data_IF_327915656624
#
_entry.id   IF_327915656624
#
_cell.length_a   1.000
_cell.length_b   1.000
_cell.length_c   1.000
_cell.angle_alpha   90.00
_cell.angle_beta   90.00
_cell.angle_gamma   90.00
#
_symmetry.space_group_name_H-M   'P 1'
#
loop_
_entity.id
_entity.type
_entity.pdbx_description
1 polymer ?
#
# COMPACT_ATOMS: atom_id res chain seq x y z
N UNK A 1 67.36 -53.81 30.89
CA UNK A 1 67.10 -54.37 29.11
C UNK A 1 65.63 -53.71 28.95
N UNK A 2 64.95 -52.67 28.50
CA UNK A 2 63.13 -52.49 28.12
C UNK A 2 63.33 -52.22 26.63
N UNK A 3 62.28 -53.50 26.13
CA UNK A 3 61.21 -52.84 24.95
C UNK A 3 60.32 -53.48 25.28
N UNK A 4 59.23 -52.60 25.79
CA UNK A 4 57.97 -53.48 25.93
C UNK A 4 57.11 -52.80 24.42
N UNK A 5 56.76 -53.32 23.16
CA UNK A 5 56.36 -53.16 22.11
C UNK A 5 54.67 -52.95 22.51
N UNK A 6 53.67 -51.89 21.81
CA UNK A 6 52.57 -51.75 22.37
C UNK A 6 52.35 -51.41 20.90
N UNK A 7 51.14 -51.99 20.08
CA UNK A 7 50.73 -51.77 19.03
C UNK A 7 49.74 -50.52 19.01
N UNK A 8 49.50 -49.84 18.13
CA UNK A 8 48.84 -48.63 17.73
C UNK A 8 47.89 -48.92 16.60
N UNK A 9 46.65 -49.11 16.61
CA UNK A 9 45.77 -49.33 15.38
C UNK A 9 45.45 -48.15 15.02
N UNK A 10 45.39 -47.50 14.10
CA UNK A 10 44.66 -46.83 12.94
C UNK A 10 43.32 -46.05 13.86
N UNK A 11 42.99 -45.52 14.45
CA UNK A 11 41.39 -44.63 14.54
C UNK A 11 41.52 -43.56 14.19
N UNK A 12 42.73 -42.78 13.23
CA UNK A 12 42.89 -41.36 12.60
C UNK A 12 41.33 -40.92 12.30
N UNK A 13 40.66 -41.30 10.75
CA UNK A 13 39.80 -41.26 10.07
C UNK A 13 38.87 -40.72 10.06
N UNK A 14 38.04 -40.97 11.07
CA UNK A 14 36.54 -40.78 11.32
C UNK A 14 36.78 -39.41 11.86
N UNK A 15 37.49 -39.31 12.87
CA UNK A 15 37.57 -37.23 13.29
C UNK A 15 37.52 -36.47 12.94
N UNK A 16 38.27 -36.98 11.51
CA UNK A 16 39.09 -35.41 10.60
C UNK A 16 38.51 -35.40 9.56
N UNK A 17 37.54 -36.43 9.33
CA UNK A 17 35.89 -36.26 8.56
C UNK A 17 34.95 -35.51 8.65
N UNK A 18 34.48 -35.50 10.34
CA UNK A 18 33.82 -34.60 11.04
C UNK A 18 34.05 -33.46 11.04
N UNK A 19 35.70 -32.99 11.63
CA UNK A 19 36.18 -31.73 11.86
C UNK A 19 35.72 -30.96 10.32
N UNK A 20 36.37 -31.64 9.26
CA UNK A 20 35.81 -30.64 7.80
C UNK A 20 34.37 -30.46 7.45
N UNK A 21 33.80 -31.40 7.92
CA UNK A 21 32.33 -30.75 7.17
C UNK A 21 32.00 -29.62 7.81
N UNK A 22 31.97 -29.20 9.44
CA UNK A 22 31.90 -28.49 10.38
C UNK A 22 32.09 -27.41 10.17
N UNK A 23 33.37 -27.31 9.49
CA UNK A 23 33.57 -26.19 8.91
C UNK A 23 34.22 -25.40 7.80
N UNK A 24 32.79 -26.43 6.67
CA UNK A 24 32.28 -25.90 5.58
C UNK A 24 31.25 -25.28 5.80
N UNK A 25 30.36 -26.13 6.52
CA UNK A 25 28.89 -25.43 6.79
C UNK A 25 29.25 -24.40 7.88
N UNK A 26 30.02 -23.89 8.48
CA UNK A 26 30.16 -22.46 9.05
C UNK A 26 30.46 -21.73 8.20
N UNK A 27 31.43 -22.10 7.10
CA UNK A 27 31.63 -21.03 6.01
C UNK A 27 30.77 -20.65 5.10
N UNK A 28 29.81 -21.73 5.01
CA UNK A 28 28.36 -21.36 4.05
C UNK A 28 27.54 -20.63 4.60
N UNK A 29 27.02 -21.19 6.05
CA UNK A 29 26.39 -20.53 6.89
C UNK A 29 27.12 -18.59 6.98
N UNK A 30 28.01 -18.75 7.08
CA UNK A 30 28.63 -17.08 6.90
C UNK A 30 28.38 -16.28 5.82
N UNK A 31 28.79 -17.16 4.67
CA UNK A 31 28.21 -16.58 3.41
C UNK A 31 26.82 -15.69 3.15
N UNK A 32 26.01 -16.88 3.77
CA UNK A 32 24.83 -16.42 3.87
C UNK A 32 23.74 -14.95 4.27
N UNK A 33 24.98 -14.22 5.20
CA UNK A 33 25.29 -13.24 5.60
C UNK A 33 25.94 -11.79 5.64
N UNK A 34 26.86 -12.59 4.55
CA UNK A 34 27.77 -11.47 4.03
C UNK A 34 27.45 -10.84 2.68
N UNK A 35 26.36 -10.73 1.89
CA UNK A 35 25.66 -10.75 1.15
C UNK A 35 24.69 -8.99 1.03
N UNK A 36 24.84 -8.81 2.59
CA UNK A 36 23.97 -7.31 2.34
C UNK A 36 24.76 -5.83 2.34
N UNK A 37 25.86 -5.95 1.44
CA UNK A 37 26.54 -4.85 1.27
C UNK A 37 25.52 -4.26 -0.12
N UNK A 38 24.72 -4.60 -0.68
CA UNK A 38 24.34 -4.20 -2.19
C UNK A 38 22.66 -3.82 -1.56
N UNK A 39 22.24 -4.78 -0.65
CA UNK A 39 20.74 -3.83 -0.07
C UNK A 39 20.70 -2.52 0.82
N UNK A 40 21.50 -2.48 1.16
CA UNK A 40 21.84 -1.13 2.15
C UNK A 40 21.44 0.30 1.74
N UNK A 41 21.73 0.56 0.13
CA UNK A 41 21.35 1.66 -0.19
C UNK A 41 19.89 1.65 -0.59
N UNK A 42 19.43 0.69 -1.42
CA UNK A 42 17.76 0.44 -1.57
C UNK A 42 17.29 0.37 -0.30
N UNK A 43 17.09 -0.02 0.66
CA UNK A 43 16.30 0.05 1.76
C UNK A 43 16.56 1.32 2.26
N UNK A 44 17.05 2.13 2.74
CA UNK A 44 17.21 3.55 2.80
C UNK A 44 16.29 4.97 1.83
N UNK A 45 16.17 4.03 0.66
CA UNK A 45 15.46 5.38 -0.17
C UNK A 45 14.31 4.66 -0.15
N UNK A 46 13.61 3.06 -0.11
CA UNK A 46 12.26 2.38 0.61
C UNK A 46 11.81 2.96 1.68
N UNK A 47 12.54 3.36 2.49
CA UNK A 47 12.24 3.68 4.09
C UNK A 47 11.88 5.22 3.94
N UNK A 48 12.52 6.17 2.76
CA UNK A 48 12.19 7.58 2.75
C UNK A 48 10.76 7.84 1.84
N UNK A 49 10.67 6.86 1.07
CA UNK A 49 9.40 6.77 0.52
C UNK A 49 8.13 6.55 0.66
N UNK A 50 8.30 5.46 1.90
CA UNK A 50 7.51 4.64 2.86
C UNK A 50 7.02 6.23 3.95
N UNK A 51 7.60 7.37 3.91
CA UNK A 51 7.65 8.14 5.14
C UNK A 51 6.99 9.36 4.58
N UNK A 52 7.44 9.50 3.04
CA UNK A 52 7.00 10.76 2.11
C UNK A 52 5.46 10.07 2.13
N UNK A 53 4.71 8.93 1.74
CA UNK A 53 3.58 8.35 1.24
C UNK A 53 2.79 8.18 2.62
N UNK A 54 3.40 8.40 3.78
CA UNK A 54 2.81 8.50 5.48
C UNK A 54 2.27 9.73 5.76
N UNK A 55 3.13 10.89 5.32
CA UNK A 55 2.82 12.67 5.56
C UNK A 55 2.16 12.57 4.17
N UNK A 56 1.85 12.49 3.29
CA UNK A 56 0.66 12.55 2.11
C UNK A 56 -0.21 12.03 2.41
N UNK A 57 -0.92 10.67 3.42
CA UNK A 57 -1.96 10.31 3.65
C UNK A 57 -2.34 11.21 4.56
N UNK A 58 -1.68 11.35 5.85
CA UNK A 58 -1.45 12.30 7.70
C UNK A 58 -2.46 13.54 6.41
N UNK A 59 -1.77 14.50 5.85
CA UNK A 59 -1.93 15.53 5.35
C UNK A 59 -3.40 15.76 4.21
N UNK A 60 -3.74 14.23 3.80
CA UNK A 60 -4.96 13.79 3.12
C UNK A 60 -6.33 13.86 4.55
N UNK A 61 -5.94 13.18 5.70
CA UNK A 61 -6.57 12.69 6.32
C UNK A 61 -6.75 14.15 7.42
N UNK A 62 -6.51 14.78 7.33
CA UNK A 62 -6.23 16.40 8.36
C UNK A 62 -7.45 16.97 7.27
N UNK A 63 -7.11 17.41 6.26
CA UNK A 63 -7.95 17.55 5.27
C UNK A 63 -9.40 16.94 4.95
N UNK A 64 -9.49 16.16 4.70
CA UNK A 64 -10.65 15.01 5.34
C UNK A 64 -11.53 15.70 6.40
N UNK A 65 -10.81 15.53 7.43
CA UNK A 65 -11.66 15.62 8.76
C UNK A 65 -12.15 17.31 8.86
N UNK A 66 -11.57 18.11 8.05
CA UNK A 66 -11.72 19.68 8.13
C UNK A 66 -12.91 19.65 7.34
N UNK A 67 -13.10 19.23 6.37
CA UNK A 67 -13.88 19.08 5.04
C UNK A 67 -15.19 18.15 6.16
N UNK A 68 -15.04 17.02 6.73
CA UNK A 68 -16.19 16.67 7.42
C UNK A 68 -16.67 17.12 8.80
N UNK A 69 -16.02 18.22 9.29
CA UNK A 69 -16.78 19.56 10.26
C UNK A 69 -18.09 20.03 8.99
N UNK A 70 -18.75 19.81 8.76
CA UNK A 70 -19.94 20.10 7.73
C UNK A 70 -21.10 20.49 9.24
N UNK A 71 -21.39 21.86 8.43
CA UNK A 71 -22.56 22.34 9.79
C UNK A 71 -23.43 21.47 10.20
N UNK A 72 -23.57 21.14 11.30
CA UNK A 72 -24.25 20.61 11.50
C UNK A 72 -26.28 20.79 10.95
N UNK A 73 -26.99 20.02 10.89
CA UNK A 73 -28.19 21.13 9.33
C UNK A 73 -27.92 20.64 8.10
N UNK A 74 -27.02 20.26 7.42
CA UNK A 74 -26.94 20.00 6.15
C UNK A 74 -27.22 19.25 5.36
N UNK A 75 -28.13 18.50 5.01
CA UNK A 75 -28.81 17.48 3.87
C UNK A 75 -27.89 17.90 3.08
N UNK A 76 -27.16 16.33 2.60
CA UNK A 76 -26.29 15.87 1.14
C UNK A 76 -27.15 14.79 0.63
N UNK A 77 -26.89 15.07 -0.71
CA UNK A 77 -27.36 14.21 -1.39
C UNK A 77 -26.55 13.99 -2.73
N UNK A 78 -25.59 12.65 -2.64
CA UNK A 78 -24.68 12.74 -3.83
C UNK A 78 -24.81 11.16 -4.18
N UNK A 79 -24.59 10.48 -5.37
CA UNK A 79 -24.58 9.32 -6.65
C UNK A 79 -23.27 9.08 -6.53
N UNK A 80 -22.46 7.96 -6.25
CA UNK A 80 -21.21 7.90 -6.53
C UNK A 80 -21.29 7.07 -7.95
N UNK A 81 -20.04 7.31 -8.63
CA UNK A 81 -20.27 6.63 -9.85
C UNK A 81 -20.00 5.62 -10.38
N UNK A 82 -20.39 4.61 -9.40
CA UNK A 82 -20.89 3.26 -9.88
C UNK A 82 -22.12 2.87 -9.77
N UNK A 83 -22.94 4.07 -9.25
CA UNK A 83 -24.29 3.34 -9.39
C UNK A 83 -25.12 4.49 -10.94
N UNK A 84 -24.43 4.84 -11.50
CA UNK A 84 -24.10 5.64 -12.83
C UNK A 84 -23.25 4.92 -14.03
N UNK A 85 -23.22 3.63 -13.65
CA UNK A 85 -22.38 2.65 -14.98
C UNK A 85 -23.30 2.95 -16.00
N UNK A 86 -25.08 2.34 -15.47
CA UNK A 86 -26.13 2.24 -16.56
C UNK A 86 -26.78 3.01 -16.70
N UNK A 87 -26.08 4.69 -16.58
CA UNK A 87 -27.42 5.76 -17.18
C UNK A 87 -26.07 6.68 -17.69
N UNK A 88 -26.41 7.68 -18.85
CA UNK A 88 -26.32 8.53 -19.54
C UNK A 88 -25.75 9.71 -19.06
N UNK A 89 -24.46 9.43 -18.68
CA UNK A 89 -24.02 11.12 -18.07
C UNK A 89 -22.93 11.93 -18.42
N UNK A 90 -23.61 11.96 -19.52
CA UNK A 90 -22.38 12.80 -20.59
C UNK A 90 -22.87 14.72 -20.49
N UNK A 91 -24.39 15.03 -19.86
CA UNK A 91 -24.42 16.43 -19.87
C UNK A 91 -24.82 16.38 -18.13
N UNK A 92 -24.33 17.56 -18.20
CA UNK A 92 -25.07 18.38 -16.81
C UNK A 92 -26.62 17.94 -16.53
N UNK A 93 -27.19 18.20 -17.25
CA UNK A 93 -28.82 17.51 -16.60
C UNK A 93 -29.00 15.81 -16.64
N UNK A 94 -28.48 14.82 -17.46
CA UNK A 94 -28.63 13.42 -17.49
C UNK A 94 -27.55 13.17 -15.94
N UNK A 95 -26.35 14.41 -15.08
CA UNK A 95 -25.87 13.76 -14.16
C UNK A 95 -27.14 14.15 -13.11
N UNK A 96 -27.59 15.22 -13.01
CA UNK A 96 -28.71 16.25 -12.01
C UNK A 96 -29.78 14.90 -11.91
N UNK A 97 -30.03 14.61 -13.63
CA UNK A 97 -31.53 13.01 -12.94
C UNK A 97 -31.45 11.98 -11.70
N UNK A 98 -29.64 12.29 -11.65
CA UNK A 98 -29.09 11.13 -10.92
C UNK A 98 -29.87 11.64 -9.30
N UNK A 99 -29.54 12.43 -9.38
CA UNK A 99 -29.34 13.21 -7.63
C UNK A 99 -30.71 13.43 -6.74
N UNK A 100 -30.89 12.79 -5.97
CA UNK A 100 -32.14 12.22 -5.09
C UNK A 100 -32.93 13.94 -4.80
N UNK A 101 -33.61 14.99 -4.79
CA UNK A 101 -34.13 15.88 -4.49
C UNK A 101 -33.83 16.95 -5.60
N UNK A 102 -33.13 16.88 -6.56
CA UNK A 102 -32.58 17.88 -7.42
C UNK A 102 -34.11 17.91 -8.61
N UNK A 103 -34.19 18.64 -9.02
CA UNK A 103 -35.26 18.49 -10.81
C UNK A 103 -34.29 19.45 -11.86
N UNK A 104 -34.16 19.04 -12.83
CA UNK A 104 -33.48 19.96 -13.90
C UNK A 104 -34.51 19.84 -15.24
N UNK A 105 -34.52 21.11 -15.47
CA UNK A 105 -35.23 21.37 -16.47
C UNK A 105 -34.06 22.46 -17.66
N UNK A 106 -34.74 22.21 -18.66
CA UNK A 106 -34.15 23.07 -19.91
C UNK A 106 -33.94 24.48 -20.11
N UNK A 107 -33.30 25.65 -19.78
CA UNK A 107 -33.31 26.84 -19.37
C UNK A 107 -34.09 27.61 -20.72
N UNK A 108 -34.55 29.00 -20.74
CA UNK A 108 -34.86 29.61 -21.70
C UNK A 108 -34.40 30.02 -22.49
N UNK A 109 -32.62 29.78 -22.74
CA UNK A 109 -31.75 30.10 -23.88
C UNK A 109 -31.55 28.59 -24.90
N UNK A 110 -32.04 27.24 -24.07
CA UNK A 110 -31.62 25.96 -24.52
C UNK A 110 -30.42 25.54 -24.27
N UNK A 111 -29.26 26.68 -24.14
CA UNK A 111 -27.61 26.35 -23.96
C UNK A 111 -27.69 26.21 -22.19
N UNK A 112 -28.64 26.64 -21.38
CA UNK A 112 -28.60 26.48 -19.74
C UNK A 112 -29.28 25.44 -18.91
N UNK A 113 -29.14 24.86 -17.93
CA UNK A 113 -30.07 24.09 -17.54
C UNK A 113 -30.37 24.60 -16.05
N UNK A 114 -31.50 24.77 -15.74
CA UNK A 114 -32.45 25.30 -14.73
C UNK A 114 -32.35 23.87 -13.47
N UNK A 115 -31.87 24.16 -12.62
CA UNK A 115 -31.96 23.33 -10.96
C UNK A 115 -32.99 23.97 -10.34
N UNK A 116 -33.56 23.27 -9.83
CA UNK A 116 -34.73 22.79 -8.36
C UNK A 116 -34.35 22.19 -7.45
N UNK A 117 -34.13 22.58 -6.08
CA UNK A 117 -33.49 21.86 -5.10
C UNK A 117 -34.74 22.39 -3.98
N UNK A 118 -35.34 20.90 -3.91
CA UNK A 118 -36.66 20.84 -2.69
C UNK A 118 -38.08 21.91 -2.89
N UNK A 119 -38.06 22.30 -4.67
CA UNK A 119 -38.97 23.48 -4.97
C UNK A 119 -38.49 24.66 -5.11
N UNK A 120 -36.80 25.12 -4.74
CA UNK A 120 -35.74 26.18 -4.39
C UNK A 120 -35.21 26.17 -6.17
N UNK A 121 -35.42 27.00 -6.95
CA UNK A 121 -34.70 27.10 -7.93
C UNK A 121 -35.45 27.72 -9.38
N UNK A 122 -34.70 28.14 -10.30
CA UNK A 122 -35.75 28.58 -11.34
C UNK A 122 -34.88 27.62 -12.45
#
# INVERSE_FOLDING_TARGET
MDRVSKDLRPVGFPILVCAGILAAWWIAAGCVWAGDGQAVGSDSARAQRIEELQKHRERIERELNQLKQQPDGVSRSSVPRTELSNQPTRTLKESMESVPGVASSPGAEGRSVDLSIRGAGK
#
